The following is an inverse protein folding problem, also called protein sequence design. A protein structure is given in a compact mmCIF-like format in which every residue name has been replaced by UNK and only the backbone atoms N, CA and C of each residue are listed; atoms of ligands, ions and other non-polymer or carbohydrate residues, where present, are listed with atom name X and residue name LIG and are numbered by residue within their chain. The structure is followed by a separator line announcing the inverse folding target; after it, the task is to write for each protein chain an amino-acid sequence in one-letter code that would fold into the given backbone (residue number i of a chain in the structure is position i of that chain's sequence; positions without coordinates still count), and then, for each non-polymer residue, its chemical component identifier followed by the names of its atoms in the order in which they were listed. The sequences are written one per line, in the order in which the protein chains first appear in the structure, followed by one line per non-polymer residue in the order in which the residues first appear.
data_IF_916363367218
#
_entry.id   IF_916363367218
#
_cell.length_a   1.000
_cell.length_b   1.000
_cell.length_c   1.000
_cell.angle_alpha   90.00
_cell.angle_beta   90.00
_cell.angle_gamma   90.00
#
_symmetry.space_group_name_H-M   'P 1'
#
loop_
_entity.id
_entity.type
_entity.pdbx_description
1 polymer ?
#
# COMPACT_ATOMS: atom_id res chain seq x y z
N UNK A 1 26.28 -15.49 28.34
CA UNK A 1 24.96 -16.25 27.32
C UNK A 1 25.55 -16.14 25.96
N UNK A 2 25.50 -17.13 24.92
CA UNK A 2 26.00 -17.58 23.77
C UNK A 2 24.78 -16.51 23.06
N UNK A 3 25.42 -15.50 22.29
CA UNK A 3 24.92 -14.83 21.39
C UNK A 3 24.09 -15.83 20.10
N UNK A 4 22.82 -15.64 20.13
CA UNK A 4 22.18 -16.29 18.89
C UNK A 4 22.89 -15.39 17.57
N UNK A 5 23.88 -15.83 17.25
CA UNK A 5 23.93 -15.37 15.55
C UNK A 5 23.54 -16.66 14.32
N UNK A 6 23.17 -15.78 13.58
CA UNK A 6 22.77 -16.46 12.34
C UNK A 6 23.78 -15.92 10.89
N UNK A 7 24.05 -17.19 10.19
CA UNK A 7 24.82 -16.71 8.65
C UNK A 7 23.55 -16.11 7.87
N UNK A 8 23.73 -15.20 6.67
CA UNK A 8 23.00 -15.05 5.70
C UNK A 8 23.62 -14.44 4.90
N UNK A 9 23.34 -14.03 3.62
CA UNK A 9 23.92 -13.33 2.55
C UNK A 9 23.04 -12.04 2.24
N UNK A 10 23.83 -10.57 2.31
CA UNK A 10 23.17 -9.58 2.22
C UNK A 10 23.41 -8.83 0.85
N UNK A 11 22.58 -8.17 -0.04
CA UNK A 11 23.27 -8.24 -1.37
C UNK A 11 24.26 -8.71 -2.19
N UNK A 12 24.61 -10.15 -1.95
CA UNK A 12 25.59 -11.38 -1.91
C UNK A 12 26.67 -11.59 -1.43
N UNK A 13 26.49 -10.63 -0.57
CA UNK A 13 27.26 -10.54 0.57
C UNK A 13 27.35 -12.02 1.69
N UNK A 14 28.50 -12.48 2.22
CA UNK A 14 28.22 -13.40 3.24
C UNK A 14 28.38 -12.52 4.84
N UNK A 15 27.20 -12.59 5.64
CA UNK A 15 26.97 -12.16 6.60
C UNK A 15 26.74 -12.69 7.87
N UNK A 16 27.16 -12.80 9.36
CA UNK A 16 26.54 -13.34 10.56
C UNK A 16 26.41 -11.58 10.74
N UNK A 17 24.83 -11.93 11.72
CA UNK A 17 24.58 -10.74 12.74
C UNK A 17 23.57 -11.88 13.79
N UNK A 18 23.39 -10.74 14.85
CA UNK A 18 22.43 -11.73 15.53
C UNK A 18 21.11 -11.88 15.03
N UNK A 19 20.61 -13.00 15.97
CA UNK A 19 19.30 -13.69 15.17
C UNK A 19 17.69 -12.79 15.18
N UNK A 20 17.98 -11.13 16.01
CA UNK A 20 17.09 -10.33 16.21
C UNK A 20 17.01 -9.24 15.23
N UNK A 21 18.57 -9.09 14.76
CA UNK A 21 18.61 -8.01 13.48
C UNK A 21 17.45 -8.29 12.23
N UNK A 22 16.55 -7.37 11.37
CA UNK A 22 15.95 -7.04 10.52
C UNK A 22 16.81 -6.36 9.47
N UNK A 23 15.91 -5.98 8.11
CA UNK A 23 16.44 -5.41 7.45
C UNK A 23 16.68 -3.53 7.98
N UNK A 24 16.26 -3.29 9.28
CA UNK A 24 15.99 -1.62 9.94
C UNK A 24 17.50 -1.98 9.94
N UNK A 25 18.05 -2.78 10.73
CA UNK A 25 19.66 -2.96 10.95
C UNK A 25 20.41 -2.75 10.14
N UNK A 26 20.22 -3.91 9.44
CA UNK A 26 21.06 -4.35 8.15
C UNK A 26 21.48 -3.30 6.80
N UNK A 27 20.42 -2.25 7.48
CA UNK A 27 20.64 -0.89 6.12
C UNK A 27 20.40 0.56 6.90
N UNK A 28 20.89 0.55 8.81
CA UNK A 28 20.38 1.49 8.87
C UNK A 28 21.79 2.48 8.10
N UNK A 29 21.93 2.95 7.69
CA UNK A 29 22.96 3.62 7.08
C UNK A 29 22.42 4.20 5.84
N UNK A 30 21.68 4.00 5.39
CA UNK A 30 21.15 4.14 3.68
C UNK A 30 19.40 4.29 3.96
N UNK A 31 19.05 5.83 4.47
CA UNK A 31 17.64 5.93 4.22
C UNK A 31 16.05 5.62 3.38
N UNK A 32 17.22 5.31 2.00
CA UNK A 32 16.54 5.31 1.08
C UNK A 32 16.21 4.03 1.07
N UNK A 33 16.80 2.98 1.22
CA UNK A 33 16.07 1.64 2.16
C UNK A 33 14.93 1.50 2.28
N UNK A 34 13.89 1.16 2.06
CA UNK A 34 12.61 1.60 2.33
C UNK A 34 12.27 -0.38 2.54
N UNK A 35 12.69 -1.47 2.00
CA UNK A 35 12.35 -2.86 2.36
C UNK A 35 13.38 -3.63 1.63
N UNK A 36 12.96 -4.95 1.63
CA UNK A 36 13.92 -6.22 1.50
C UNK A 36 13.64 -7.03 0.52
N UNK A 37 13.88 -7.49 -0.25
CA UNK A 37 14.11 -8.84 -1.11
C UNK A 37 14.29 -10.08 -0.47
N UNK A 38 13.59 -10.71 0.54
CA UNK A 38 13.62 -12.35 1.06
C UNK A 38 13.57 -13.08 -0.01
N UNK A 39 14.44 -13.89 0.01
CA UNK A 39 14.62 -15.09 -0.95
C UNK A 39 13.80 -14.78 -1.93
N UNK A 40 13.95 -13.67 -2.78
CA UNK A 40 13.57 -13.49 -4.33
C UNK A 40 12.16 -13.02 -3.91
N UNK A 41 11.70 -12.54 -2.84
CA UNK A 41 10.32 -12.08 -2.64
C UNK A 41 10.29 -10.58 -1.63
N UNK A 42 9.48 -9.70 -2.02
CA UNK A 42 9.19 -8.23 -1.19
C UNK A 42 8.65 -8.43 -0.12
N UNK A 43 9.20 -7.81 1.17
CA UNK A 43 9.13 -7.93 2.39
C UNK A 43 9.12 -6.64 2.97
N UNK A 44 8.38 -6.42 4.21
CA UNK A 44 8.76 -5.71 5.22
C UNK A 44 9.94 -5.01 5.49
N UNK A 45 10.47 -3.88 5.46
CA UNK A 45 12.35 -3.59 6.05
C UNK A 45 12.10 -4.45 7.43
N UNK A 46 11.18 -4.51 8.28
CA UNK A 46 10.85 -5.53 9.51
C UNK A 46 11.13 -6.89 9.48
N UNK A 47 10.93 -7.09 8.51
CA UNK A 47 10.30 -8.90 8.43
C UNK A 47 11.30 -9.89 9.15
N UNK A 48 11.37 -10.85 10.12
CA UNK A 48 12.13 -11.20 10.68
C UNK A 48 13.30 -12.33 9.92
N UNK A 49 14.53 -12.10 10.28
CA UNK A 49 15.81 -12.95 9.55
C UNK A 49 16.13 -13.84 9.95
N UNK A 50 15.90 -14.95 9.02
CA UNK A 50 16.41 -16.91 9.93
C UNK A 50 17.95 -17.16 8.52
N UNK A 51 18.37 -18.09 9.63
CA UNK A 51 19.45 -18.48 9.39
C UNK A 51 19.53 -19.07 7.49
N UNK A 52 20.61 -18.69 6.72
CA UNK A 52 20.46 -19.16 5.00
C UNK A 52 19.75 -17.85 4.67
N UNK A 53 18.91 -17.11 5.48
CA UNK A 53 18.46 -15.86 4.21
C UNK A 53 19.39 -15.23 3.13
N UNK A 54 18.62 -14.94 2.07
CA UNK A 54 19.32 -14.29 1.03
C UNK A 54 18.43 -13.12 1.12
N UNK A 55 19.36 -11.71 1.82
CA UNK A 55 18.17 -10.67 2.10
C UNK A 55 18.93 -9.46 0.69
N UNK A 56 18.20 -8.62 0.09
CA UNK A 56 18.39 -7.74 -1.31
C UNK A 56 17.30 -6.57 -0.76
N UNK A 57 18.43 -5.25 -0.56
CA UNK A 57 17.72 -4.06 -0.37
C UNK A 57 16.94 -3.47 -1.58
N UNK A 58 15.68 -2.84 -0.85
CA UNK A 58 15.13 -2.55 -1.98
C UNK A 58 15.06 -0.67 -1.86
N UNK A 59 15.48 -0.64 -2.70
CA UNK A 59 15.42 1.34 -2.84
C UNK A 59 14.18 1.58 -2.98
N UNK A 60 13.86 3.16 -2.26
CA UNK A 60 12.54 3.89 -2.60
C UNK A 60 12.58 4.24 -3.99
N UNK A 61 13.57 4.38 -4.81
CA UNK A 61 13.44 5.10 -5.94
C UNK A 61 13.76 4.14 -7.17
N UNK A 62 13.57 2.63 -6.43
CA UNK A 62 13.81 1.45 -7.75
C UNK A 62 12.33 1.24 -8.13
N UNK A 63 12.20 0.49 -9.39
CA UNK A 63 10.30 -0.03 -9.15
C UNK A 63 9.68 -0.51 -8.40
N UNK A 64 10.23 -1.89 -7.62
CA UNK A 64 9.42 -2.20 -6.79
C UNK A 64 9.13 -1.47 -5.65
N UNK A 65 10.66 -0.83 -4.87
CA UNK A 65 9.81 0.42 -4.26
C UNK A 65 9.22 1.41 -4.54
N UNK A 66 8.89 2.07 -5.57
CA UNK A 66 7.97 2.90 -6.12
C UNK A 66 6.78 2.29 -6.04
N UNK A 67 6.63 1.18 -6.27
CA UNK A 67 5.13 0.04 -6.11
C UNK A 67 5.18 -0.33 -5.06
N UNK A 68 5.93 -0.24 -3.67
CA UNK A 68 5.51 -0.28 -2.19
C UNK A 68 5.28 1.23 -1.62
N UNK A 69 5.41 1.81 -2.59
CA UNK A 69 5.28 3.17 -1.99
C UNK A 69 3.72 4.02 -2.28
N UNK A 70 3.51 3.36 -3.70
CA UNK A 70 1.81 3.57 -4.66
C UNK A 70 1.00 2.76 -3.38
N UNK A 71 1.70 1.18 -3.16
CA UNK A 71 1.13 0.77 -2.78
C UNK A 71 0.29 1.28 -0.94
N UNK A 72 1.47 1.76 -0.38
CA UNK A 72 1.30 2.46 1.10
C UNK A 72 0.17 3.74 1.00
N UNK A 73 0.17 4.35 -0.36
CA UNK A 73 -0.52 5.44 -0.14
C UNK A 73 -1.72 5.47 -0.74
N UNK A 74 -2.19 4.19 -0.95
CA UNK A 74 -3.65 3.65 -1.24
C UNK A 74 -4.38 3.16 0.23
N UNK A 75 -3.36 3.11 0.98
CA UNK A 75 -4.12 2.39 2.90
C UNK A 75 -4.17 4.05 3.32
N UNK A 76 -3.22 4.97 3.08
CA UNK A 76 -3.26 6.22 3.79
C UNK A 76 -4.39 7.21 3.06
N UNK A 77 -5.15 6.70 1.63
CA UNK A 77 -6.07 7.40 1.11
C UNK A 77 -7.04 6.36 1.74
N UNK A 78 -7.34 5.34 1.96
CA UNK A 78 -8.68 4.43 2.51
C UNK A 78 -8.78 5.04 3.93
N UNK A 79 -7.79 5.46 4.82
CA UNK A 79 -7.97 5.72 6.10
C UNK A 79 -8.18 7.21 5.89
N UNK A 80 -8.09 8.25 5.13
CA UNK A 80 -8.38 8.98 5.02
C UNK A 80 -9.65 9.29 4.23
N UNK A 81 -10.08 8.72 3.59
CA UNK A 81 -12.06 8.37 3.02
C UNK A 81 -12.90 7.93 4.40
N UNK A 82 -11.91 7.29 5.28
CA UNK A 82 -12.69 6.78 6.01
C UNK A 82 -12.95 7.46 7.58
N UNK A 83 -12.11 8.40 7.74
CA UNK A 83 -12.19 9.91 8.51
C UNK A 83 -13.24 10.20 7.77
N UNK A 84 -13.51 10.87 7.02
CA UNK A 84 -14.32 11.83 6.53
C UNK A 84 -15.75 11.60 5.79
N UNK A 85 -15.87 9.77 5.57
CA UNK A 85 -16.80 8.64 5.13
C UNK A 85 -17.17 7.64 5.97
N UNK A 86 -17.06 7.73 7.53
CA UNK A 86 -17.60 6.47 8.45
C UNK A 86 -17.93 5.49 7.64
N UNK A 87 -18.94 5.54 7.15
CA UNK A 87 -19.60 4.46 6.46
C UNK A 87 -19.45 3.53 4.90
N UNK A 88 -17.70 4.05 4.66
CA UNK A 88 -17.72 3.73 3.23
C UNK A 88 -17.23 2.54 3.54
N UNK A 89 -17.05 1.48 2.74
CA UNK A 89 -17.06 -0.01 2.77
C UNK A 89 -15.92 0.02 1.46
N UNK A 90 -14.76 -0.50 1.93
CA UNK A 90 -13.75 -0.85 1.49
C UNK A 90 -13.79 -1.82 0.10
N UNK A 91 -13.09 -1.78 -1.12
CA UNK A 91 -13.03 -2.56 -2.28
C UNK A 91 -11.72 -3.11 -1.94
N UNK A 92 -10.99 -2.78 -2.87
CA UNK A 92 -9.67 -3.29 -3.29
C UNK A 92 -8.87 -1.89 -3.54
N UNK A 93 -7.60 -1.73 -3.80
CA UNK A 93 -6.87 -0.90 -3.48
C UNK A 93 -5.71 -1.34 -4.71
N UNK A 94 -5.35 -1.52 -5.83
CA UNK A 94 -4.03 -2.35 -6.54
C UNK A 94 -3.62 -0.57 -7.04
N UNK A 95 -2.12 -1.12 -7.72
CA UNK A 95 -1.10 -0.44 -8.34
C UNK A 95 -0.97 0.06 -9.52
N UNK A 96 -1.02 1.19 -9.98
CA UNK A 96 -1.23 1.19 -11.34
C UNK A 96 -0.44 1.91 -12.16
N UNK A 97 -0.25 1.63 -13.58
CA UNK A 97 1.23 2.72 -13.91
C UNK A 97 1.35 4.40 -13.09
N UNK A 98 2.05 4.51 -12.92
CA UNK A 98 2.11 6.26 -12.17
C UNK A 98 1.33 6.34 -11.08
N UNK A 99 0.64 5.44 -10.49
CA UNK A 99 -0.20 5.61 -9.24
C UNK A 99 -0.85 4.10 -8.73
N UNK A 100 -1.85 4.84 -8.52
CA UNK A 100 -2.98 3.76 -7.88
C UNK A 100 -4.27 3.84 -7.55
N UNK A 101 -5.13 3.15 -7.20
CA UNK A 101 -6.83 3.61 -6.85
C UNK A 101 -7.34 2.75 -5.57
N UNK A 102 -8.50 3.05 -5.02
CA UNK A 102 -9.11 2.47 -4.40
C UNK A 102 -10.50 2.61 -4.31
N UNK A 103 -11.10 1.09 -4.30
CA UNK A 103 -12.44 1.29 -4.53
C UNK A 103 -13.28 1.51 -3.14
N UNK A 104 -14.39 2.22 -3.42
CA UNK A 104 -15.04 2.58 -2.10
C UNK A 104 -16.59 2.31 -2.21
N UNK A 105 -17.89 1.48 -1.19
CA UNK A 105 -19.13 1.81 -1.62
C UNK A 105 -19.30 2.71 -0.51
N UNK A 106 -20.48 4.25 -1.19
CA UNK A 106 -20.31 4.83 -0.77
C UNK A 106 -22.03 5.64 -1.17
N UNK A 107 -22.64 6.39 -0.36
CA UNK A 107 -23.87 6.83 -0.80
C UNK A 107 -24.25 7.52 -1.29
N UNK A 108 -23.02 8.65 -1.42
CA UNK A 108 -22.68 9.77 -2.32
C UNK A 108 -22.04 10.01 -3.61
N UNK A 109 -21.65 9.89 -4.82
CA UNK A 109 -20.26 10.46 -5.56
C UNK A 109 -19.61 10.88 -4.99
N UNK A 110 -18.09 10.70 -4.72
CA UNK A 110 -17.11 11.80 -4.45
C UNK A 110 -17.15 12.75 -5.63
N UNK A 111 -16.98 14.22 -5.06
CA UNK A 111 -16.79 15.34 -5.79
C UNK A 111 -15.66 16.21 -5.88
N UNK A 112 -15.08 17.05 -6.70
CA UNK A 112 -14.11 17.34 -7.03
C UNK A 112 -13.38 18.35 -5.43
N UNK A 113 -14.29 18.76 -4.66
CA UNK A 113 -14.14 19.28 -2.92
C UNK A 113 -13.86 18.39 -2.34
N UNK A 114 -14.90 16.94 -2.32
CA UNK A 114 -14.14 15.85 -1.34
C UNK A 114 -12.56 15.45 -1.39
N UNK A 115 -12.72 15.57 -2.56
CA UNK A 115 -10.78 14.54 -3.25
C UNK A 115 -9.83 15.83 -2.52
N UNK A 116 -9.65 17.25 -2.88
CA UNK A 116 -9.49 18.29 -1.68
C UNK A 116 -9.37 17.95 -0.36
N UNK A 117 -10.33 17.52 0.14
CA UNK A 117 -10.81 17.04 1.56
C UNK A 117 -9.58 15.97 2.24
N UNK A 118 -9.82 15.23 0.81
CA UNK A 118 -9.10 13.60 1.36
C UNK A 118 -7.93 14.17 1.21
N UNK A 119 -7.32 14.66 0.51
CA UNK A 119 -5.71 14.72 0.30
C UNK A 119 -5.12 15.77 1.42
N UNK A 120 -5.61 16.44 2.34
CA UNK A 120 -5.31 17.11 2.89
C UNK A 120 -5.49 16.16 4.61
N UNK A 121 -6.52 15.12 4.76
CA UNK A 121 -6.19 14.17 5.77
C UNK A 121 -4.98 13.36 5.04
N UNK A 122 -4.78 12.92 3.83
CA UNK A 122 -3.73 12.29 3.56
C UNK A 122 -2.38 12.95 4.33
N UNK A 123 -2.57 14.43 3.62
CA UNK A 123 -0.99 14.89 4.14
C UNK A 123 -1.26 14.97 5.55
N UNK A 124 -2.03 15.04 6.29
CA UNK A 124 -1.93 15.18 7.93
C UNK A 124 -1.18 13.50 8.53
N UNK A 125 -1.91 12.80 7.77
CA UNK A 125 -1.54 11.04 7.89
C UNK A 125 -0.31 10.58 8.07
N UNK A 126 0.34 11.16 6.57
CA UNK A 126 1.50 11.23 5.97
C UNK A 126 3.28 10.95 7.04
N UNK A 127 2.76 13.04 7.50
CA UNK A 127 3.38 14.15 8.66
C UNK A 127 3.39 12.93 9.39
N UNK A 128 2.28 12.49 10.13
CA UNK A 128 2.09 12.16 11.53
C UNK A 128 3.03 10.51 11.86
N UNK A 129 3.79 10.46 10.82
CA UNK A 129 4.58 8.81 10.46
C UNK A 129 4.09 7.60 11.18
N UNK A 130 2.96 7.38 10.63
CA UNK A 130 2.05 5.79 11.18
C UNK A 130 3.11 4.92 10.60
N UNK A 131 3.31 4.00 11.28
CA UNK A 131 4.36 2.88 11.06
C UNK A 131 3.00 1.82 10.59
N UNK A 132 3.13 0.69 9.43
CA UNK A 132 2.62 -0.05 8.81
C UNK A 132 3.37 -1.65 9.85
N UNK A 133 1.92 -2.36 10.62
CA UNK A 133 2.48 -3.34 11.21
C UNK A 133 1.47 -4.68 10.77
N UNK A 134 2.45 -5.47 10.36
CA UNK A 134 1.92 -6.49 9.71
C UNK A 134 1.69 -7.56 10.26
N UNK A 135 0.05 -8.13 10.56
CA UNK A 135 -0.06 -9.37 11.68
C UNK A 135 -0.56 -10.52 11.06
N UNK A 136 -0.42 -11.39 10.84
CA UNK A 136 -0.60 -13.10 10.55
C UNK A 136 -2.10 -13.45 11.34
N UNK A 137 -2.84 -13.72 10.56
CA UNK A 137 -4.63 -13.91 10.91
C UNK A 137 -4.75 -15.75 10.21
N UNK A 138 -5.54 -15.78 11.31
CA UNK A 138 -6.54 -17.24 10.55
C UNK A 138 -7.59 -16.54 10.11
N UNK A 139 -8.10 -17.02 8.80
CA UNK A 139 -9.36 -17.20 8.05
C UNK A 139 -10.97 -17.11 8.72
N UNK A 140 -10.68 -17.54 10.64
CA UNK A 140 -11.63 -16.97 11.11
C UNK A 140 -11.52 -15.54 12.13
N UNK A 141 -10.29 -15.61 12.47
CA UNK A 141 -9.77 -13.97 12.97
C UNK A 141 -10.50 -13.25 11.82
N UNK A 142 -9.73 -13.42 10.54
CA UNK A 142 -9.97 -12.18 9.69
C UNK A 142 -11.44 -12.01 8.68
N UNK A 143 -12.23 -12.94 9.05
CA UNK A 143 -13.87 -13.14 8.70
C UNK A 143 -14.09 -12.05 10.12
N UNK A 144 -13.80 -12.01 11.43
CA UNK A 144 -14.15 -11.90 12.31
C UNK A 144 -13.93 -10.20 12.51
N UNK A 145 -12.91 -9.52 11.87
CA UNK A 145 -11.95 -8.20 12.03
C UNK A 145 -12.68 -7.52 10.64
N UNK A 146 -13.31 -8.36 9.94
CA UNK A 146 -13.91 -7.95 8.51
C UNK A 146 -15.03 -7.53 8.60
N UNK A 147 -15.90 -8.25 9.90
CA UNK A 147 -17.26 -8.27 9.72
C UNK A 147 -18.74 -7.08 9.10
N UNK A 148 -17.35 -6.33 9.32
CA UNK A 148 -18.94 -4.50 8.66
C UNK A 148 -17.63 -4.66 7.36
N UNK A 149 -17.05 -5.09 6.54
CA UNK A 149 -16.12 -5.57 5.26
C UNK A 149 -17.11 -6.11 4.58
N UNK A 150 -18.14 -6.03 3.62
CA UNK A 150 -18.77 -7.12 3.02
C UNK A 150 -17.78 -7.77 1.87
N UNK A 151 -16.99 -6.19 1.15
CA UNK A 151 -15.90 -7.10 -0.33
C UNK A 151 -14.92 -7.60 0.54
N UNK A 152 -14.28 -7.45 1.43
CA UNK A 152 -13.26 -8.02 2.29
C UNK A 152 -13.91 -9.63 2.54
N UNK A 153 -14.84 -9.82 3.22
CA UNK A 153 -15.48 -10.78 3.02
C UNK A 153 -15.42 -11.95 2.46
N UNK A 154 -16.35 -11.35 1.05
CA UNK A 154 -16.43 -12.22 -0.11
C UNK A 154 -14.83 -12.27 -0.70
N UNK A 155 -13.49 -11.34 -0.46
CA UNK A 155 -12.19 -12.13 -0.97
C UNK A 155 -11.60 -12.87 0.35
N UNK A 156 -12.06 -13.22 1.34
CA UNK A 156 -11.88 -13.74 2.51
C UNK A 156 -11.96 -15.52 2.38
N UNK A 157 -13.89 -15.59 1.48
CA UNK A 157 -14.58 -16.47 1.55
C UNK A 157 -14.06 -17.17 0.27
N UNK A 158 -13.54 -16.65 -1.08
CA UNK A 158 -13.26 -16.55 -2.21
C UNK A 158 -12.06 -16.60 -2.55
N UNK A 159 -10.68 -16.86 -2.09
CA UNK A 159 -9.56 -16.29 -2.22
C UNK A 159 -8.98 -16.87 -3.46
N UNK A 160 -9.35 -18.17 -3.93
CA UNK A 160 -8.84 -18.64 -5.52
C UNK A 160 -9.60 -17.90 -6.91
N UNK A 161 -10.82 -17.16 -6.74
CA UNK A 161 -11.46 -16.48 -7.33
C UNK A 161 -10.82 -14.76 -7.16
N UNK A 162 -10.41 -14.37 -6.16
CA UNK A 162 -9.23 -13.08 -5.72
C UNK A 162 -8.16 -13.21 -5.95
N UNK A 163 -7.50 -14.30 -5.90
CA UNK A 163 -5.93 -14.33 -6.82
C UNK A 163 -6.08 -14.32 -8.17
N UNK A 164 -7.20 -14.33 -9.30
CA UNK A 164 -7.35 -14.21 -10.30
C UNK A 164 -7.80 -13.15 -10.61
N UNK A 165 -7.61 -12.06 -9.71
CA UNK A 165 -8.32 -10.49 -9.75
C UNK A 165 -7.05 -9.50 -9.35
N UNK A 166 -7.56 -8.47 -9.86
CA UNK A 166 -6.87 -6.81 -9.04
C UNK A 166 -7.06 -7.42 -7.42
N UNK A 167 -7.58 -8.12 -7.06
CA UNK A 167 -7.79 -8.37 -5.74
C UNK A 167 -6.99 -9.01 -5.15
N UNK A 168 -5.50 -9.77 -5.53
CA UNK A 168 -4.85 -10.12 -5.81
C UNK A 168 -3.31 -9.49 -4.47
N UNK A 169 -3.57 -8.55 -4.89
CA UNK A 169 -2.92 -7.24 -3.83
C UNK A 169 -3.15 -7.13 -2.29
N UNK A 170 -4.72 -8.44 -2.10
CA UNK A 170 -5.09 -8.09 -0.73
C UNK A 170 -4.69 -9.63 -0.24
N UNK A 171 -4.56 -10.22 -0.83
CA UNK A 171 -4.38 -12.05 -0.84
C UNK A 171 -3.53 -12.50 -1.08
N UNK A 172 -3.06 -13.27 -0.24
CA UNK A 172 -1.82 -14.48 -0.25
C UNK A 172 -2.71 -15.98 -0.44
N UNK A 173 -2.07 -16.66 -1.36
CA UNK A 173 -1.97 -17.96 -1.08
C UNK A 173 -1.35 -19.29 -0.07
N UNK A 174 -0.45 -18.30 0.31
CA UNK A 174 -0.18 -19.03 1.51
C UNK A 174 -0.47 -18.63 3.13
N UNK A 175 -1.27 -17.38 3.70
CA UNK A 175 -1.67 -17.20 4.51
C UNK A 175 -2.33 -15.67 4.36
N UNK A 176 -3.07 -15.42 5.22
CA UNK A 176 -3.49 -14.10 5.28
C UNK A 176 -3.23 -12.96 6.38
N UNK A 177 -2.84 -11.81 5.95
CA UNK A 177 -2.84 -10.82 7.02
C UNK A 177 -3.42 -9.28 6.80
N UNK A 178 -3.21 -8.91 7.85
CA UNK A 178 -4.01 -7.86 8.26
C UNK A 178 -2.32 -6.70 8.23
N UNK A 179 -2.28 -5.70 7.77
CA UNK A 179 -1.85 -4.26 8.40
C UNK A 179 -2.47 -3.70 9.41
N UNK A 180 -1.79 -3.14 10.48
CA UNK A 180 -1.99 -1.82 11.12
C UNK A 180 -1.33 -0.90 10.67
N UNK A 181 -2.26 0.67 10.75
CA UNK A 181 -1.31 1.71 11.16
C UNK A 181 -1.50 2.34 12.15
N UNK A 182 -0.14 2.67 12.70
CA UNK A 182 -0.04 3.01 14.43
C UNK A 182 0.61 3.90 14.57
N UNK A 183 -0.02 5.07 15.64
CA UNK A 183 0.69 5.94 15.47
C UNK A 183 1.82 5.99 16.43
N UNK A 184 1.74 7.62 16.28
CA UNK A 184 3.48 7.83 17.30
C UNK A 184 3.16 7.02 18.82
N UNK A 185 2.31 7.34 20.04
CA UNK A 185 2.01 6.65 21.11
C UNK A 185 1.95 4.89 20.75
N UNK A 186 1.72 4.36 19.88
CA UNK A 186 1.68 2.97 19.75
C UNK A 186 0.33 2.45 19.52
N UNK A 187 -0.83 3.31 19.13
CA UNK A 187 -2.19 3.42 19.27
C UNK A 187 -2.37 2.74 17.38
N UNK A 188 -3.33 1.54 17.48
CA UNK A 188 -3.76 1.15 16.42
C UNK A 188 -5.24 2.46 15.74
N UNK A 189 -4.57 3.16 14.67
CA UNK A 189 -5.38 4.12 14.31
C UNK A 189 -6.38 3.45 13.02
N UNK A 190 -6.08 2.55 12.39
CA UNK A 190 -6.46 2.03 11.29
C UNK A 190 -5.74 0.57 10.96
N UNK A 191 -6.37 -0.52 10.05
CA UNK A 191 -6.48 -1.48 9.81
C UNK A 191 -7.16 -1.84 8.90
N UNK A 192 -6.34 -3.01 7.87
CA UNK A 192 -6.92 -3.45 6.39
C UNK A 192 -5.92 -4.49 6.26
N UNK A 193 -7.06 -5.72 5.18
CA UNK A 193 -6.60 -7.06 4.90
C UNK A 193 -5.84 -6.68 4.08
N UNK A 194 -4.82 -6.88 3.67
CA UNK A 194 -3.58 -6.69 2.83
C UNK A 194 -2.12 -7.78 3.01
N UNK A 195 -1.96 -8.16 1.60
CA UNK A 195 -0.85 -9.03 1.12
C UNK A 195 0.23 -8.38 1.81
N UNK A 196 0.58 -6.96 1.48
CA UNK A 196 1.90 -6.61 1.68
C UNK A 196 2.67 -5.82 0.67
N UNK A 197 4.27 -6.00 0.42
CA UNK A 197 4.58 -5.12 1.72
C UNK A 197 4.48 -3.65 1.89
N UNK A 198 4.93 -2.90 2.98
CA UNK A 198 4.42 -1.84 3.03
C UNK A 198 5.63 -0.90 3.06
N UNK A 199 5.90 0.64 3.40
CA UNK A 199 7.02 1.52 3.71
C UNK A 199 7.39 1.26 5.33
N UNK A 200 8.44 1.64 5.70
CA UNK A 200 8.31 1.38 7.12
C UNK A 200 7.40 2.47 7.94
N UNK A 201 6.95 3.36 7.29
CA UNK A 201 6.10 4.73 7.25
C UNK A 201 5.74 5.17 6.89
N UNK A 202 4.69 6.15 6.99
CA UNK A 202 3.88 6.80 6.00
C UNK A 202 4.78 8.37 5.42
N UNK A 203 5.63 8.79 6.65
CA UNK A 203 6.57 9.96 5.60
C UNK A 203 7.62 9.34 4.53
N UNK A 204 7.46 8.17 4.05
CA UNK A 204 8.24 7.99 2.78
C UNK A 204 7.01 8.20 1.30
N UNK A 205 5.99 8.92 1.69
CA UNK A 205 5.15 9.15 0.58
C UNK A 205 5.32 10.46 0.21
N UNK A 206 6.44 11.13 -0.04
CA UNK A 206 6.46 12.12 -0.35
C UNK A 206 6.05 13.43 -1.35
N UNK A 207 5.37 12.45 -2.67
CA UNK A 207 5.23 13.61 -3.88
C UNK A 207 3.42 12.12 -4.24
N UNK A 208 2.45 13.31 -3.95
CA UNK A 208 0.93 12.49 -4.44
C UNK A 208 0.26 13.20 -4.61
N UNK A 209 -0.78 12.72 -5.77
CA UNK A 209 -2.10 13.85 -6.29
C UNK A 209 -3.55 13.38 -6.38
N UNK A 210 -4.67 13.46 -6.13
CA UNK A 210 -5.46 12.20 -6.01
C UNK A 210 -6.07 13.67 -7.73
N UNK A 211 -6.64 12.11 -8.73
CA UNK A 211 -6.60 13.08 -9.77
C UNK A 211 -8.07 13.43 -10.47
N UNK A 212 -8.77 12.09 -9.97
CA UNK A 212 -10.08 11.61 -10.07
C UNK A 212 -10.87 10.62 -9.47
N UNK A 213 -12.27 10.63 -9.53
CA UNK A 213 -13.16 9.69 -8.89
C UNK A 213 -13.86 9.20 -10.13
N UNK A 214 -14.36 7.98 -10.52
CA UNK A 214 -15.54 7.57 -11.48
C UNK A 214 -16.12 6.31 -10.98
N UNK A 215 -17.15 6.02 -10.84
CA UNK A 215 -17.89 4.86 -11.34
C UNK A 215 -17.09 3.43 -11.64
N UNK A 216 -17.04 2.11 -10.83
CA UNK A 216 -16.86 1.34 -11.09
C UNK A 216 -17.72 -0.08 -10.72
N UNK A 217 -17.69 -0.74 -11.46
CA UNK A 217 -18.36 -2.31 -10.98
C UNK A 217 -17.52 -2.98 -10.20
N UNK A 218 -17.67 -3.70 -8.42
CA UNK A 218 -17.65 -4.71 -8.73
C UNK A 218 -16.85 -5.92 -9.04
N UNK A 219 -15.70 -5.86 -8.78
CA UNK A 219 -15.42 -7.62 -10.11
C UNK A 219 -15.64 -6.87 -11.50
N UNK A 220 -15.73 -5.24 -12.32
CA UNK A 220 -15.96 -5.59 -13.33
C UNK A 220 -17.22 -5.69 -13.72
N UNK A 221 -18.35 -6.47 -12.85
CA UNK A 221 -19.71 -6.63 -13.69
C UNK A 221 -20.32 -6.12 -13.53
N UNK A 222 -21.20 -5.66 -14.68
CA UNK A 222 -22.82 -4.72 -13.92
C UNK A 222 -23.91 -5.49 -13.03
N UNK A 223 -23.30 -7.09 -13.00
CA UNK A 223 -24.42 -7.43 -11.95
C UNK A 223 -23.91 -7.47 -10.43
N UNK A 224 -22.71 -6.50 -10.14
CA UNK A 224 -22.32 -6.56 -9.14
C UNK A 224 -22.93 -4.91 -8.55
N UNK A 225 -22.34 -4.50 -7.50
CA UNK A 225 -22.64 -3.18 -7.17
C UNK A 225 -21.61 -2.52 -7.77
N UNK A 226 -22.48 -0.95 -8.03
CA UNK A 226 -21.49 0.38 -8.43
C UNK A 226 -20.77 0.94 -7.42
N UNK A 227 -19.20 0.90 -7.54
CA UNK A 227 -18.64 1.69 -6.46
C UNK A 227 -17.86 2.80 -6.91
N UNK A 228 -17.60 3.77 -6.20
CA UNK A 228 -16.77 4.77 -6.31
C UNK A 228 -15.47 4.57 -6.75
N UNK A 229 -14.72 4.63 -7.60
CA UNK A 229 -13.41 4.19 -7.66
C UNK A 229 -12.64 6.07 -7.46
N UNK A 230 -11.28 6.25 -6.55
CA UNK A 230 -10.98 7.14 -6.48
C UNK A 230 -9.39 7.15 -7.04
N UNK A 231 -8.26 7.83 -8.40
CA UNK A 231 -7.35 7.48 -8.86
C UNK A 231 -6.88 8.61 -8.29
N UNK A 232 -5.07 8.33 -8.31
CA UNK A 232 -3.96 8.88 -7.79
C UNK A 232 -2.84 8.79 -8.29
N UNK A 233 -2.02 9.72 -8.25
CA UNK A 233 -0.58 9.27 -8.59
C UNK A 233 0.25 9.89 -7.38
N UNK A 234 1.14 8.65 -7.45
CA UNK A 234 2.40 8.95 -6.67
C UNK A 234 3.97 8.97 -7.16
N UNK A 235 4.59 9.37 -6.76
CA UNK A 235 6.36 9.58 -7.30
C UNK A 235 7.04 9.68 -5.52
N UNK A 236 8.53 8.83 -6.04
CA UNK A 236 9.15 9.16 -5.15
C UNK A 236 10.25 10.96 -4.73
N UNK A 237 9.61 11.56 -5.73
CA UNK A 237 10.06 13.26 -5.39
C UNK A 237 8.86 14.19 -6.15
N UNK A 238 9.40 15.34 -5.64
CA UNK A 238 8.17 16.81 -6.04
C UNK A 238 8.43 16.61 -7.56
N UNK A 239 9.61 16.55 -7.97
CA UNK A 239 10.20 17.32 -9.43
C UNK A 239 9.10 16.27 -9.74
N UNK A 240 9.53 15.00 -9.84
CA UNK A 240 9.15 14.00 -10.82
C UNK A 240 7.41 13.94 -10.80
N UNK A 241 6.89 14.07 -9.68
CA UNK A 241 5.33 14.47 -9.94
C UNK A 241 5.11 15.96 -10.84
N UNK A 242 5.84 17.13 -10.26
CA UNK A 242 5.89 17.70 -11.93
C UNK A 242 5.99 17.72 -13.12
N UNK A 243 6.74 17.32 -12.94
CA UNK A 243 7.53 15.98 -14.67
C UNK A 243 6.21 16.01 -14.60
N UNK A 244 5.45 14.36 -14.39
CA UNK A 244 4.57 14.37 -14.93
C UNK A 244 3.13 14.68 -15.07
N UNK A 245 3.29 16.01 -14.32
CA UNK A 245 1.66 16.84 -14.46
C UNK A 245 1.56 17.32 -15.66
N UNK A 246 3.27 18.25 -15.86
CA UNK A 246 3.69 19.02 -17.15
C UNK A 246 3.47 18.09 -18.48
N UNK A 247 3.55 16.74 -18.35
CA UNK A 247 3.50 15.71 -19.29
C UNK A 247 1.95 15.79 -19.78
N UNK A 248 1.06 15.75 -18.52
CA UNK A 248 -0.35 15.30 -19.02
C UNK A 248 -0.75 16.40 -19.68
N UNK A 249 -0.80 17.70 -18.79
CA UNK A 249 -0.81 18.43 -19.46
C UNK A 249 -0.59 18.89 -21.13
N UNK A 250 0.52 18.81 -21.28
CA UNK A 250 0.70 18.63 -22.65
C UNK A 250 0.23 17.77 -23.51
N UNK A 251 -0.01 16.87 -23.26
CA UNK A 251 -0.64 15.79 -24.27
C UNK A 251 -1.64 16.20 -24.05
N UNK A 252 -2.64 16.43 -23.33
CA UNK A 252 -4.25 17.10 -22.99
C UNK A 252 -4.52 18.35 -24.26
N UNK A 253 -3.31 19.18 -24.07
CA UNK A 253 -3.43 20.29 -25.31
C UNK A 253 -3.26 19.25 -26.65
N UNK A 254 -2.40 18.69 -26.63
CA UNK A 254 -2.17 18.12 -28.34
C UNK A 254 -3.45 17.50 -28.85
N UNK A 255 -3.71 17.00 -28.03
CA UNK A 255 -5.07 16.29 -27.68
C UNK A 255 -6.51 16.97 -28.26
N UNK A 256 -6.76 18.23 -27.56
CA UNK A 256 -7.49 19.56 -27.99
C UNK A 256 -7.13 20.00 -29.40
N UNK A 257 -6.18 20.29 -29.53
CA UNK A 257 -5.31 20.42 -31.04
C UNK A 257 -5.83 19.62 -32.73
N UNK A 258 -5.63 17.78 -31.75
CA UNK A 258 -6.31 17.32 -33.31
C UNK A 258 -8.14 17.38 -33.28
N UNK A 259 -8.06 17.71 -32.51
CA UNK A 259 -9.75 17.63 -32.47
C UNK A 259 -10.50 18.84 -32.73
N UNK A 260 -9.59 19.68 -33.11
CA UNK A 260 -10.03 21.47 -33.69
C UNK A 260 -9.58 21.36 -35.11
#
# INVERSE_FOLDING_TARGET
MAQNTISLTVNGEAKEVDANRTGVDLFADDKNIIAVRLNGEPRDLYTPLSNGDEVESIALDSPDGIAIMRHSATHVMAQAVQEIRPDAKLGVGPVIENGFYYDFDVAEPFTPEDLKTIEKHMQRIIKSAQRFERRVVTEDEALKEEADQPYKLELIKDKEDALNTEAAVEISDKELSMYDNIDREGNVVWTDLCRGPHLPNTRFIKAFKLERAAAAYWKGSEANPMLQRIYGVAFPTKEELKAYQTRMEEAAKRDHRKLG
#
